data_IF_975836723562
#
_entry.id   IF_975836723562
#
_cell.length_a   1.000
_cell.length_b   1.000
_cell.length_c   1.000
_cell.angle_alpha   90.00
_cell.angle_beta   90.00
_cell.angle_gamma   90.00
#
_symmetry.space_group_name_H-M   'P 1'
#
loop_
_entity.id
_entity.type
_entity.pdbx_description
1 polymer ?
#
# COMPACT_ATOMS: atom_id res chain seq x y z
N UNK A 1 35.54 6.16 3.34
CA UNK A 1 35.33 7.88 3.83
C UNK A 1 33.86 8.66 3.43
N UNK A 2 33.86 8.71 2.00
CA UNK A 2 32.98 9.72 1.76
C UNK A 2 30.81 9.46 2.02
N UNK A 3 31.06 7.90 2.53
CA UNK A 3 29.67 7.79 2.93
C UNK A 3 29.36 7.86 4.24
N UNK A 4 30.28 7.76 5.01
CA UNK A 4 29.79 8.37 6.97
C UNK A 4 29.43 10.37 7.15
N UNK A 5 30.05 10.92 5.65
CA UNK A 5 29.61 12.02 5.98
C UNK A 5 28.68 12.61 5.30
N UNK A 6 27.55 12.02 4.63
CA UNK A 6 26.69 12.01 4.17
C UNK A 6 25.48 11.33 5.26
N UNK A 7 25.96 10.92 6.24
CA UNK A 7 25.11 10.56 7.19
C UNK A 7 24.25 11.45 8.38
N UNK A 8 25.19 12.67 8.63
CA UNK A 8 24.30 13.88 9.24
C UNK A 8 23.08 14.57 8.58
N UNK A 9 22.80 14.20 7.31
CA UNK A 9 21.69 15.10 6.57
C UNK A 9 20.73 13.69 6.11
N UNK A 10 20.17 12.95 7.30
CA UNK A 10 19.49 11.41 6.92
C UNK A 10 18.21 12.05 6.49
N UNK A 11 18.24 11.56 5.32
CA UNK A 11 16.26 11.58 4.71
C UNK A 11 15.72 10.14 4.47
N UNK A 12 16.04 9.61 5.56
CA UNK A 12 15.53 8.31 5.84
C UNK A 12 14.20 8.26 5.96
N UNK A 13 13.68 6.99 4.70
CA UNK A 13 12.48 6.87 4.65
C UNK A 13 12.17 5.65 5.21
N UNK A 14 10.87 4.70 5.73
CA UNK A 14 10.06 4.15 6.09
C UNK A 14 8.79 4.43 5.41
N UNK A 15 8.39 3.42 4.61
CA UNK A 15 7.58 3.08 3.34
C UNK A 15 6.65 1.72 3.42
N UNK A 16 5.56 1.91 4.15
CA UNK A 16 4.45 0.62 3.78
C UNK A 16 4.06 0.93 2.39
N UNK A 17 3.97 -0.24 1.67
CA UNK A 17 3.88 -0.43 0.59
C UNK A 17 2.58 -1.12 0.29
N UNK A 18 1.89 -0.70 0.40
CA UNK A 18 0.01 -1.41 0.80
C UNK A 18 -0.47 -1.66 -0.74
N UNK A 19 -1.34 -2.80 -0.26
CA UNK A 19 -2.00 -2.73 -1.58
C UNK A 19 -3.46 -1.73 -2.19
N UNK A 20 -3.84 -0.98 -1.12
CA UNK A 20 -5.11 0.35 -1.25
C UNK A 20 -4.32 1.16 -0.96
N UNK A 21 -3.38 1.96 -0.02
CA UNK A 21 -3.00 3.13 -0.04
C UNK A 21 -1.16 2.43 0.55
N UNK A 22 -0.42 3.74 -0.27
CA UNK A 22 1.05 3.75 0.38
C UNK A 22 1.01 4.99 1.55
N UNK A 23 2.23 4.73 2.52
CA UNK A 23 2.58 5.78 3.70
C UNK A 23 3.93 5.91 3.10
N UNK A 24 4.33 6.98 3.90
CA UNK A 24 6.20 7.33 3.70
C UNK A 24 5.71 8.01 5.41
N UNK A 25 6.71 7.79 6.08
CA UNK A 25 7.24 7.93 7.13
C UNK A 25 8.70 8.35 7.56
N UNK A 26 9.10 9.61 7.79
CA UNK A 26 10.24 10.20 7.98
C UNK A 26 10.72 10.52 9.23
N UNK A 27 11.73 9.64 9.92
CA UNK A 27 12.54 9.91 11.71
C UNK A 27 11.95 11.58 11.91
N UNK A 28 11.59 12.14 12.94
CA UNK A 28 11.62 13.34 13.87
C UNK A 28 10.30 13.97 12.57
N UNK A 29 9.69 13.61 11.34
CA UNK A 29 8.53 14.28 11.00
C UNK A 29 7.39 13.82 11.24
N UNK A 30 7.13 12.47 11.02
CA UNK A 30 5.89 11.47 11.13
C UNK A 30 5.75 10.93 10.32
N UNK A 31 4.36 10.63 9.40
CA UNK A 31 4.00 10.35 8.28
C UNK A 31 4.27 11.74 7.76
N UNK A 32 4.51 11.51 6.62
CA UNK A 32 4.39 12.88 5.61
C UNK A 32 3.84 12.60 4.10
N UNK A 33 3.15 11.14 3.83
CA UNK A 33 2.71 11.06 2.84
C UNK A 33 1.75 9.87 3.30
N UNK A 34 0.36 10.23 2.75
CA UNK A 34 -0.83 8.93 2.77
C UNK A 34 -1.60 8.89 1.75
N UNK A 35 -1.38 8.29 0.51
CA UNK A 35 -2.15 8.78 -1.12
C UNK A 35 -2.48 6.94 -1.42
N UNK A 36 -3.64 6.87 -1.93
CA UNK A 36 -3.50 5.66 -2.87
C UNK A 36 -2.47 5.13 -3.58
N UNK A 37 -2.60 4.11 -3.37
CA UNK A 37 -1.27 3.10 -4.47
C UNK A 37 -2.04 2.64 -5.61
N UNK A 38 -2.41 4.21 -6.26
CA UNK A 38 -2.81 3.87 -8.09
C UNK A 38 -2.24 4.67 -8.89
N UNK A 39 -1.99 4.49 -10.28
CA UNK A 39 -1.05 4.92 -10.81
C UNK A 39 -2.12 5.26 -12.29
N UNK A 40 -2.82 6.18 -12.53
CA UNK A 40 -3.22 6.54 -14.21
C UNK A 40 -2.09 6.94 -15.23
N UNK A 41 -1.95 5.68 -16.32
CA UNK A 41 -1.16 5.80 -17.42
C UNK A 41 -1.78 6.38 -18.34
N UNK A 42 -1.67 7.08 -19.33
CA UNK A 42 -1.97 7.40 -20.68
C UNK A 42 -0.86 6.54 -21.29
N UNK A 43 -1.82 5.76 -22.93
CA UNK A 43 -1.05 5.11 -23.53
C UNK A 43 -1.51 6.40 -24.81
N UNK A 44 0.01 6.40 -25.45
CA UNK A 44 -0.23 7.77 -26.80
C UNK A 44 -0.14 6.44 -27.66
N UNK A 45 -1.63 6.37 -28.41
CA UNK A 45 -1.83 5.19 -29.61
C UNK A 45 -0.92 5.24 -30.86
N UNK A 46 -0.31 6.30 -30.96
CA UNK A 46 0.42 6.30 -32.28
C UNK A 46 2.08 5.95 -32.35
N UNK A 47 2.58 6.29 -31.01
CA UNK A 47 3.82 6.06 -30.53
C UNK A 47 3.85 5.16 -29.53
N UNK A 48 2.86 4.69 -29.26
CA UNK A 48 2.98 2.97 -28.32
C UNK A 48 3.75 3.43 -27.47
N UNK A 49 3.93 4.88 -26.50
CA UNK A 49 4.71 5.22 -25.28
C UNK A 49 3.35 5.14 -24.07
N UNK A 50 4.00 4.45 -22.91
CA UNK A 50 3.08 4.76 -22.14
C UNK A 50 3.44 5.72 -21.30
N UNK A 51 3.14 6.85 -20.47
CA UNK A 51 3.19 7.85 -19.64
C UNK A 51 2.57 7.99 -18.48
N UNK A 52 2.71 8.15 -17.31
CA UNK A 52 2.11 8.73 -16.06
C UNK A 52 1.81 9.78 -16.37
N UNK A 53 0.17 9.83 -16.23
CA UNK A 53 -1.10 10.67 -16.26
C UNK A 53 -0.76 11.86 -14.93
N UNK A 54 -1.30 10.72 -13.91
CA UNK A 54 -1.70 10.99 -12.67
C UNK A 54 -1.44 9.68 -11.55
N UNK A 55 -0.69 9.87 -10.09
CA UNK A 55 -0.64 9.15 -8.92
C UNK A 55 -1.17 9.22 -7.76
N UNK A 56 -1.71 8.32 -7.06
CA UNK A 56 -2.51 8.43 -5.37
C UNK A 56 -3.60 8.93 -5.72
N UNK A 57 -4.35 9.91 -5.19
CA UNK A 57 -5.69 10.34 -5.11
C UNK A 57 -6.13 11.18 -6.42
N UNK A 58 -5.29 11.39 -7.18
CA UNK A 58 -5.77 12.19 -8.37
C UNK A 58 -6.01 10.72 -9.57
N UNK A 59 -5.10 9.66 -9.05
CA UNK A 59 -5.49 8.39 -10.18
C UNK A 59 -6.54 7.53 -9.75
N UNK A 60 -7.07 7.62 -8.15
CA UNK A 60 -7.99 6.93 -7.70
C UNK A 60 -8.94 7.48 -7.92
N UNK A 61 -9.10 9.13 -8.38
CA UNK A 61 -10.48 9.33 -8.57
C UNK A 61 -11.08 8.86 -10.29
N UNK A 62 -9.65 8.82 -10.92
CA UNK A 62 -9.93 7.89 -12.35
C UNK A 62 -10.37 7.01 -12.71
N UNK A 63 -10.30 5.92 -11.32
CA UNK A 63 -10.86 4.66 -11.63
C UNK A 63 -11.85 4.52 -11.80
N UNK A 64 -12.39 3.38 -13.12
CA UNK A 64 -14.01 3.59 -13.56
C UNK A 64 -14.38 4.22 -14.34
N UNK A 65 -13.76 6.04 -14.82
CA UNK A 65 -13.99 6.73 -14.93
C UNK A 65 -13.05 7.32 -16.14
N UNK A 66 -11.90 6.14 -16.84
CA UNK A 66 -11.35 6.96 -17.65
C UNK A 66 -12.23 6.93 -19.34
N UNK A 67 -11.13 8.10 -19.85
CA UNK A 67 -11.48 8.13 -21.27
C UNK A 67 -10.78 6.90 -22.11
N UNK A 68 -10.66 6.28 -23.28
CA UNK A 68 -10.16 4.98 -23.83
C UNK A 68 -8.95 4.75 -24.12
N UNK A 69 -7.77 6.10 -23.83
CA UNK A 69 -6.74 5.71 -24.20
C UNK A 69 -5.84 6.73 -22.50
N UNK A 70 -6.93 6.59 -21.77
CA UNK A 70 -6.16 6.01 -20.07
C UNK A 70 -6.77 5.06 -19.42
N UNK A 71 -5.62 4.85 -18.58
CA UNK A 71 -5.90 2.94 -17.73
C UNK A 71 -5.66 3.73 -16.17
N UNK A 72 -6.61 3.66 -15.13
CA UNK A 72 -6.06 3.68 -13.78
C UNK A 72 -5.96 2.19 -13.24
N UNK A 73 -4.73 2.10 -12.68
CA UNK A 73 -4.86 0.50 -12.03
C UNK A 73 -4.00 0.73 -10.65
N UNK A 74 -3.89 -0.55 -9.82
CA UNK A 74 -3.32 -1.09 -8.78
C UNK A 74 -2.02 -1.47 -9.11
N UNK A 75 -0.99 -0.94 -8.91
CA UNK A 75 0.20 -1.98 -9.33
C UNK A 75 0.53 -2.71 -8.39
N UNK A 76 0.13 -2.91 -7.38
CA UNK A 76 0.32 -3.94 -6.28
C UNK A 76 -1.10 -4.43 -5.88
N UNK A 77 -1.33 -5.57 -5.89
CA UNK A 77 -2.41 -6.66 -6.03
C UNK A 77 -2.27 -8.03 -4.93
N UNK A 78 -3.11 -8.35 -3.86
CA UNK A 78 -2.87 -9.66 -3.10
C UNK A 78 -1.42 -9.48 -2.45
N UNK A 79 -0.83 -8.41 -1.68
CA UNK A 79 0.29 -8.30 -1.24
C UNK A 79 1.59 -8.33 -2.07
N UNK A 80 1.02 -8.73 -3.48
CA UNK A 80 2.60 -8.62 -4.55
C UNK A 80 2.04 -7.34 -5.34
N UNK A 81 3.61 -7.03 -6.08
CA UNK A 81 3.68 -6.36 -7.28
C UNK A 81 3.56 -7.17 -8.57
N UNK A 82 2.20 -6.92 -9.02
CA UNK A 82 1.57 -7.15 -10.31
C UNK A 82 2.80 -6.71 -11.64
N UNK A 83 3.31 -5.29 -10.87
CA UNK A 83 4.01 -4.49 -12.45
C UNK A 83 4.79 -4.36 -12.17
N UNK A 84 5.81 -4.44 -12.18
CA UNK A 84 7.40 -3.45 -11.58
C UNK A 84 7.54 -2.16 -11.97
N UNK A 85 7.51 -1.77 -13.36
CA UNK A 85 7.87 -0.39 -13.70
C UNK A 85 6.83 0.44 -13.25
N UNK A 86 5.48 -0.24 -13.28
CA UNK A 86 4.62 1.19 -12.53
C UNK A 86 4.48 1.21 -11.39
N UNK A 87 4.70 0.28 -10.67
CA UNK A 87 5.51 -0.03 -8.80
C UNK A 87 6.36 1.24 -8.75
N UNK A 88 8.13 0.83 -9.48
CA UNK A 88 8.84 1.81 -9.62
C UNK A 88 8.72 3.33 -9.79
N UNK A 89 7.54 3.88 -11.11
CA UNK A 89 7.12 4.98 -10.91
C UNK A 89 6.20 5.49 -10.33
N UNK A 90 5.47 5.02 -9.24
CA UNK A 90 4.82 4.81 -8.38
C UNK A 90 5.61 5.70 -7.20
N UNK A 91 6.39 4.62 -6.62
CA UNK A 91 7.78 5.00 -5.57
C UNK A 91 8.19 6.31 -5.61
N UNK A 92 8.82 6.05 -7.10
CA UNK A 92 9.43 7.58 -7.40
C UNK A 92 9.03 9.02 -7.51
N UNK A 93 7.72 8.38 -7.96
CA UNK A 93 6.94 9.99 -7.94
C UNK A 93 6.61 10.26 -6.15
N UNK A 94 6.43 9.24 -5.33
CA UNK A 94 5.93 9.76 -4.09
C UNK A 94 7.31 9.73 -3.01
N UNK A 95 8.10 9.48 -3.13
CA UNK A 95 9.98 9.81 -2.84
C UNK A 95 10.31 11.28 -3.27
N UNK A 96 9.61 11.38 -4.85
CA UNK A 96 10.03 13.22 -5.09
C UNK A 96 9.26 14.11 -4.52
N UNK A 97 7.96 13.79 -4.33
CA UNK A 97 6.66 14.25 -3.66
C UNK A 97 7.13 15.07 -1.91
N UNK A 98 7.80 13.67 -1.31
CA UNK A 98 8.06 14.29 -0.03
C UNK A 98 9.48 14.73 -0.14
N UNK A 99 10.21 14.77 -0.90
CA UNK A 99 11.30 15.13 -1.02
C UNK A 99 11.74 16.67 -1.56
N UNK A 100 10.71 17.26 -1.16
CA UNK A 100 11.30 18.70 -1.74
C UNK A 100 12.33 19.55 -2.58
N UNK A 101 12.40 19.32 -3.41
CA UNK A 101 13.91 19.45 -4.60
C UNK A 101 14.69 20.28 -3.73
N UNK A 102 15.80 20.16 -3.02
CA UNK A 102 16.86 20.66 -3.05
C UNK A 102 17.67 20.00 -3.93
N UNK A 103 18.63 21.10 -4.44
CA UNK A 103 19.87 20.57 -6.01
C UNK A 103 20.41 19.63 -5.46
N UNK A 104 20.67 19.17 -4.04
CA UNK A 104 21.73 18.31 -3.72
C UNK A 104 20.97 16.74 -2.87
N UNK A 105 19.67 16.66 -2.57
CA UNK A 105 19.40 15.78 -1.46
C UNK A 105 19.73 14.14 -1.86
N UNK A 106 20.63 14.30 -0.52
CA UNK A 106 21.44 12.49 -0.27
C UNK A 106 20.09 11.64 -0.60
N UNK A 107 20.65 10.30 -1.54
CA UNK A 107 19.60 9.25 -1.84
C UNK A 107 19.69 8.89 -0.17
N UNK A 108 17.99 8.63 0.08
CA UNK A 108 17.34 7.84 1.54
C UNK A 108 18.03 6.50 1.73
N UNK A 109 18.07 6.26 2.35
CA UNK A 109 17.84 4.50 2.84
C UNK A 109 16.27 4.78 3.21
N UNK A 110 15.74 3.19 2.63
CA UNK A 110 14.24 2.96 2.68
C UNK A 110 14.03 1.94 3.30
N UNK A 111 12.98 2.10 4.43
CA UNK A 111 12.78 0.55 5.12
C UNK A 111 11.55 0.39 4.62
N UNK A 112 11.23 -0.55 4.16
CA UNK A 112 9.84 -0.89 3.35
C UNK A 112 9.12 -2.36 3.89
N UNK A 113 7.62 -2.10 4.47
CA UNK A 113 6.91 -3.16 5.27
C UNK A 113 7.13 -4.28 4.16
N UNK A 114 6.56 -5.47 4.34
CA UNK A 114 6.39 -6.73 3.30
C UNK A 114 6.10 -7.95 3.84
N UNK A 115 4.70 -7.98 3.44
CA UNK A 115 3.79 -9.73 3.77
C UNK A 115 4.63 -10.46 4.08
N UNK A 116 4.71 -11.37 5.46
CA UNK A 116 5.67 -12.21 5.91
C UNK A 116 5.31 -13.72 4.77
N UNK A 117 4.59 -13.62 3.92
CA UNK A 117 3.77 -14.83 2.58
C UNK A 117 4.68 -14.30 1.42
N UNK A 118 5.59 -13.39 1.67
CA UNK A 118 6.49 -12.69 0.12
C UNK A 118 7.02 -13.70 -0.19
N UNK A 119 7.25 -14.45 -1.16
CA UNK A 119 8.35 -14.74 -2.34
C UNK A 119 9.56 -14.41 -2.19
N UNK A 120 10.95 -14.93 -2.29
CA UNK A 120 12.10 -14.31 -2.46
C UNK A 120 11.95 -13.56 -3.57
N UNK A 121 11.36 -13.31 -4.92
CA UNK A 121 11.07 -13.02 -6.23
C UNK A 121 10.56 -11.57 -6.17
N UNK A 122 8.87 -11.93 -4.77
CA UNK A 122 8.40 -10.34 -4.60
C UNK A 122 9.22 -9.34 -3.88
N UNK A 123 9.95 -10.22 -2.53
CA UNK A 123 10.93 -9.37 -1.99
C UNK A 123 11.88 -8.61 -2.46
N UNK A 124 12.99 -9.65 -3.41
CA UNK A 124 13.43 -8.78 -4.60
C UNK A 124 12.68 -7.58 -5.47
N UNK A 125 12.36 -7.93 -5.98
CA UNK A 125 11.27 -6.75 -6.81
C UNK A 125 10.84 -5.95 -5.83
N UNK A 126 10.01 -5.47 -4.77
CA UNK A 126 10.11 -4.81 -3.92
C UNK A 126 11.49 -3.39 -3.77
N UNK A 127 12.37 -4.80 -3.45
CA UNK A 127 13.84 -3.90 -3.19
C UNK A 127 14.51 -3.12 -4.57
N UNK A 128 14.45 -3.87 -5.52
CA UNK A 128 14.86 -3.45 -7.00
C UNK A 128 14.10 -2.13 -7.24
N UNK A 129 12.44 -2.18 -7.19
CA UNK A 129 12.15 -0.77 -7.51
C UNK A 129 12.57 0.42 -6.79
N UNK A 130 12.10 0.23 -5.27
CA UNK A 130 12.65 0.84 -4.47
C UNK A 130 14.17 1.55 -4.82
N UNK A 131 14.91 0.79 -5.20
CA UNK A 131 16.46 1.02 -5.63
C UNK A 131 16.35 1.80 -7.03
N UNK A 132 15.34 1.11 -7.87
CA UNK A 132 15.50 2.42 -9.04
C UNK A 132 14.26 3.81 -8.94
N UNK A 133 14.14 3.85 -8.01
CA UNK A 133 13.21 5.28 -7.85
C UNK A 133 14.48 5.70 -6.44
N UNK A 134 15.50 5.74 -6.58
CA UNK A 134 16.34 6.42 -6.54
C UNK A 134 16.85 6.11 -4.87
N UNK A 135 16.88 4.98 -4.02
CA UNK A 135 17.10 4.89 -2.62
C UNK A 135 18.71 4.27 -3.00
N UNK A 136 19.72 4.95 -1.72
CA UNK A 136 20.77 4.42 -1.96
C UNK A 136 21.03 2.57 -1.23
N UNK A 137 20.05 2.33 -0.35
CA UNK A 137 20.12 1.39 0.13
C UNK A 137 18.43 0.89 0.55
N UNK A 138 18.35 -0.26 0.77
CA UNK A 138 16.43 -1.05 1.01
C UNK A 138 16.69 -1.76 1.88
N UNK A 139 16.05 -1.57 3.02
CA UNK A 139 15.66 -3.09 4.04
C UNK A 139 14.50 -2.89 3.44
N UNK A 140 14.35 -4.31 4.11
CA UNK A 140 12.79 -4.94 4.43
C UNK A 140 12.68 -5.50 5.71
N UNK A 141 11.31 -5.30 6.16
CA UNK A 141 10.45 -6.12 7.54
C UNK A 141 9.10 -6.19 7.37
N UNK A 142 9.11 -7.35 8.12
CA UNK A 142 8.04 -8.21 7.89
C UNK A 142 6.99 -7.00 8.21
N UNK A 143 5.41 -7.00 7.54
CA UNK A 143 4.70 -6.06 7.54
C UNK A 143 3.73 -6.72 9.25
N UNK A 144 3.37 -7.57 9.57
CA UNK A 144 2.99 -7.85 11.34
C UNK A 144 3.66 -7.68 12.22
N UNK A 145 5.47 -7.63 12.26
CA UNK A 145 6.29 -7.07 13.17
C UNK A 145 5.91 -5.70 13.17
N UNK A 146 5.58 -5.38 11.85
CA UNK A 146 5.84 -3.15 11.38
C UNK A 146 4.48 -3.23 12.27
N UNK A 147 3.16 -3.68 11.88
CA UNK A 147 1.83 -3.69 12.69
C UNK A 147 1.88 -3.81 14.34
N UNK A 148 2.23 -4.86 15.16
CA UNK A 148 2.51 -5.07 16.12
C UNK A 148 3.69 -3.96 16.93
N UNK A 149 4.63 -3.42 16.53
CA UNK A 149 4.96 -2.21 16.78
C UNK A 149 4.50 -0.84 16.80
N UNK A 150 3.61 -0.86 15.97
CA UNK A 150 2.19 0.58 15.58
C UNK A 150 1.67 0.38 16.52
N UNK A 151 0.92 -0.85 16.69
CA UNK A 151 0.21 -1.10 17.94
C UNK A 151 0.69 -1.09 19.19
N UNK A 152 1.31 -0.78 19.65
CA UNK A 152 2.28 -0.80 21.26
C UNK A 152 2.11 -2.29 21.50
N UNK A 153 2.24 -3.15 20.67
CA UNK A 153 2.27 -4.42 21.53
C UNK A 153 3.79 -5.35 21.90
N UNK A 154 3.81 -5.15 23.23
CA UNK A 154 5.07 -5.63 23.76
C UNK A 154 6.45 -6.79 22.88
N UNK A 155 6.39 -6.40 21.74
CA UNK A 155 6.93 -7.84 21.10
C UNK A 155 8.55 -8.12 21.06
N UNK A 156 9.46 -7.17 22.03
CA UNK A 156 10.62 -7.70 22.45
C UNK A 156 10.88 -8.32 23.79
N UNK A 157 9.48 -8.66 24.14
CA UNK A 157 9.16 -9.06 26.02
C UNK A 157 8.95 -11.38 25.99
N UNK A 158 9.48 -11.95 26.54
CA UNK A 158 9.14 -13.22 26.88
C UNK A 158 7.91 -13.50 26.91
N UNK A 159 6.75 -12.93 25.94
CA UNK A 159 5.84 -12.96 26.03
C UNK A 159 5.03 -13.13 24.54
N UNK A 160 3.79 -13.96 24.70
CA UNK A 160 3.31 -14.07 22.96
C UNK A 160 2.14 -13.11 22.66
N UNK A 161 2.52 -11.95 21.67
CA UNK A 161 1.82 -11.32 21.42
C UNK A 161 0.68 -11.55 19.91
N UNK A 162 -0.02 -11.70 19.56
CA UNK A 162 -0.78 -11.68 18.57
C UNK A 162 -1.10 -10.83 17.97
N UNK A 163 -0.81 -10.51 16.48
CA UNK A 163 -1.48 -9.21 15.87
C UNK A 163 -2.49 -9.89 14.95
N UNK A 164 -3.42 -9.51 14.22
CA UNK A 164 -4.05 -9.56 13.10
C UNK A 164 -4.30 -8.05 12.27
N UNK A 165 -3.57 -8.05 11.09
CA UNK A 165 -3.86 -7.01 10.13
C UNK A 165 -4.61 -7.58 8.75
N UNK A 166 -5.46 -6.42 8.70
CA UNK A 166 -6.75 -6.41 7.71
C UNK A 166 -6.17 -5.23 6.61
N UNK A 167 -5.70 -5.47 5.22
CA UNK A 167 -5.34 -5.02 4.47
C UNK A 167 -6.52 -4.63 3.56
N UNK A 168 -5.68 -3.89 2.19
CA UNK A 168 -7.04 -4.18 0.92
C UNK A 168 -7.30 -5.68 0.15
N UNK A 169 -5.66 -6.02 0.14
CA UNK A 169 -5.81 -7.86 -0.52
C UNK A 169 -5.30 -8.40 0.40
N UNK A 170 -5.18 -8.31 1.48
CA UNK A 170 -4.25 -9.87 2.02
C UNK A 170 -4.89 -9.37 3.85
N UNK A 171 -4.96 -10.13 4.47
CA UNK A 171 -5.20 -10.34 6.01
C UNK A 171 -4.10 -10.98 6.15
N UNK A 172 -2.86 -10.71 7.40
CA UNK A 172 -1.90 -11.24 7.91
C UNK A 172 -2.07 -11.26 9.22
N UNK A 173 -1.94 -12.54 9.89
CA UNK A 173 -1.62 -12.58 11.58
C UNK A 173 -0.61 -13.74 11.98
N UNK A 174 0.00 -12.62 12.93
CA UNK A 174 1.44 -12.92 13.34
C UNK A 174 1.18 -13.64 14.79
N UNK A 175 1.75 -14.73 15.35
CA UNK A 175 2.44 -14.83 16.56
C UNK A 175 3.67 -14.06 16.95
N UNK A 176 3.72 -12.72 17.92
CA UNK A 176 5.52 -12.53 18.02
C UNK A 176 5.96 -13.06 19.67
N UNK A 177 7.42 -13.04 19.91
CA UNK A 177 8.00 -12.85 21.54
C UNK A 177 9.23 -12.46 21.08
N UNK A 178 9.98 -11.60 22.01
CA UNK A 178 11.62 -12.07 21.98
C UNK A 178 12.16 -11.32 20.63
N UNK A 179 11.26 -10.47 19.96
CA UNK A 179 11.61 -9.84 18.91
C UNK A 179 11.40 -10.81 17.84
N UNK A 180 11.19 -12.02 17.74
CA UNK A 180 10.74 -13.10 16.75
C UNK A 180 9.47 -13.14 16.58
N UNK A 181 8.97 -13.27 15.12
CA UNK A 181 7.94 -14.15 14.49
C UNK A 181 7.73 -15.27 14.97
N UNK A 182 7.08 -16.08 15.69
CA UNK A 182 6.83 -17.24 16.52
C UNK A 182 5.83 -17.98 15.38
N UNK A 183 4.91 -17.19 14.81
CA UNK A 183 4.01 -17.85 13.59
C UNK A 183 3.22 -17.10 12.90
N UNK A 184 3.50 -17.07 11.70
CA UNK A 184 2.74 -16.04 10.78
C UNK A 184 1.83 -16.84 9.49
N UNK A 185 0.79 -16.39 9.57
CA UNK A 185 -0.64 -17.14 8.30
C UNK A 185 -0.54 -15.38 7.56
N UNK A 186 -0.87 -15.79 6.11
CA UNK A 186 -1.78 -14.63 5.45
C UNK A 186 -2.24 -15.40 4.59
N UNK A 187 -3.69 -14.25 4.33
CA UNK A 187 -4.63 -14.94 3.41
C UNK A 187 -4.79 -13.85 2.53
N UNK A 188 -5.10 -14.11 1.45
CA UNK A 188 -6.07 -13.40 0.22
C UNK A 188 -7.26 -12.49 0.27
N UNK A 189 -7.07 -12.20 1.23
CA UNK A 189 -8.91 -11.74 1.42
C UNK A 189 -8.56 -10.65 2.41
N UNK A 190 -8.98 -9.26 2.34
CA UNK A 190 -9.10 -8.28 2.66
C UNK A 190 -10.29 -7.79 2.20
N UNK A 191 -10.12 -6.01 2.38
CA UNK A 191 -11.00 -4.97 2.30
C UNK A 191 -11.89 -4.90 0.22
N UNK A 192 -10.86 -5.56 -0.56
CA UNK A 192 -10.99 -6.04 -1.88
C UNK A 192 -12.22 -6.62 -1.77
N UNK A 193 -11.98 -7.88 -1.37
CA UNK A 193 -12.85 -9.20 -1.20
C UNK A 193 -14.41 -8.74 -0.40
N UNK A 194 -13.90 -7.85 0.24
CA UNK A 194 -15.55 -7.04 0.84
C UNK A 194 -16.49 -6.41 -0.03
N UNK A 195 -15.60 -5.43 -0.78
CA UNK A 195 -16.23 -4.73 -1.85
C UNK A 195 -16.91 -5.97 -2.89
N UNK A 196 -15.96 -6.81 -3.24
CA UNK A 196 -16.55 -7.89 -4.49
C UNK A 196 -17.57 -8.41 -3.91
N UNK A 197 -17.63 -9.01 -2.48
CA UNK A 197 -19.03 -8.87 -1.94
C UNK A 197 -19.91 -8.44 -1.90
N UNK A 198 -19.96 -7.19 -1.56
CA UNK A 198 -20.70 -5.94 -2.16
C UNK A 198 -21.43 -5.68 -3.45
N UNK A 199 -20.49 -5.78 -4.61
CA UNK A 199 -20.83 -5.95 -5.66
C UNK A 199 -21.78 -6.94 -6.16
N UNK A 200 -21.65 -8.30 -5.71
CA UNK A 200 -22.24 -9.27 -6.24
C UNK A 200 -23.53 -9.15 -5.74
N UNK A 201 -23.75 -8.81 -3.90
CA UNK A 201 -25.03 -8.59 -3.60
C UNK A 201 -26.02 -7.99 -4.05
N UNK A 202 -25.19 -6.51 -4.77
CA UNK A 202 -26.17 -5.52 -5.12
C UNK A 202 -26.34 -6.12 -6.76
N UNK A 203 -25.74 -6.73 -7.21
CA UNK A 203 -26.54 -6.89 -8.82
C UNK A 203 -27.23 -8.29 -8.35
N UNK A 204 -26.91 -9.03 -7.44
CA UNK A 204 -27.87 -10.45 -7.48
C UNK A 204 -29.35 -10.32 -6.57
N UNK A 205 -29.15 -9.12 -5.65
CA UNK A 205 -30.79 -9.04 -5.32
C UNK A 205 -31.65 -7.84 -5.68
N UNK A 206 -30.59 -7.07 -6.58
CA UNK A 206 -31.77 -5.52 -7.08
C UNK A 206 -31.30 -5.67 -8.72
N UNK A 207 -30.35 -6.65 -9.16
CA UNK A 207 -29.93 -6.60 -10.90
C UNK A 207 -29.22 -5.41 -10.92
N UNK A 208 -28.69 -4.51 -10.29
CA UNK A 208 -27.89 -3.73 -10.32
C UNK A 208 -26.10 -3.69 -10.38
N UNK A 209 -25.58 -3.27 -11.60
CA UNK A 209 -24.29 -3.35 -11.57
C UNK A 209 -23.75 -2.20 -10.55
N UNK A 210 -22.69 -1.76 -9.33
CA UNK A 210 -22.03 -0.97 -9.51
C UNK A 210 -20.43 -0.80 -9.31
N UNK A 211 -20.01 0.06 -9.31
CA UNK A 211 -18.37 -0.05 -8.93
C UNK A 211 -17.67 -0.26 -7.99
N UNK A 212 -16.47 -0.43 -8.07
CA UNK A 212 -15.51 -0.85 -6.58
C UNK A 212 -15.59 0.43 -5.81
N UNK A 213 -15.15 1.56 -6.13
CA UNK A 213 -15.91 2.54 -5.37
C UNK A 213 -16.92 3.27 -4.70
N UNK A 214 -17.76 2.41 -5.43
CA UNK A 214 -18.99 2.41 -4.81
C UNK A 214 -19.69 2.07 -3.62
N UNK A 215 -18.44 0.63 -4.08
CA UNK A 215 -19.09 -0.86 -3.09
C UNK A 215 -18.09 -0.40 -2.23
N UNK A 216 -17.01 -0.01 -2.04
CA UNK A 216 -16.02 0.63 -0.94
C UNK A 216 -16.83 1.64 0.09
N UNK A 217 -17.23 2.79 -0.58
CA UNK A 217 -18.24 3.77 0.02
C UNK A 217 -19.51 2.66 0.61
N UNK A 218 -19.99 2.14 0.45
CA UNK A 218 -20.70 1.11 1.41
C UNK A 218 -20.60 0.72 2.25
N UNK A 219 -19.18 -0.24 2.13
CA UNK A 219 -18.75 -0.72 2.90
C UNK A 219 -18.34 0.27 4.61
N UNK A 220 -17.68 1.33 4.39
CA UNK A 220 -17.63 2.41 4.62
C UNK A 220 -18.40 2.95 5.55
N UNK A 221 -20.06 2.99 4.80
CA UNK A 221 -20.55 3.85 5.35
C UNK A 221 -21.89 3.30 6.57
N UNK A 222 -22.32 1.35 6.28
CA UNK A 222 -23.62 0.96 6.21
C UNK A 222 -22.46 -0.72 6.87
N UNK A 223 -21.13 -0.79 6.41
CA UNK A 223 -20.86 -2.06 6.27
C UNK A 223 -20.69 -2.51 8.01
N UNK A 224 -20.59 -4.09 8.28
CA UNK A 224 -20.75 -4.24 9.62
C UNK A 224 -20.48 -6.03 9.53
N UNK A 225 -19.81 -6.09 10.37
CA UNK A 225 -19.09 -7.67 10.78
C UNK A 225 -20.41 -7.93 12.01
N UNK A 226 -20.91 -7.40 12.69
CA UNK A 226 -21.70 -8.02 13.84
C UNK A 226 -23.41 -7.79 12.88
N UNK A 227 -24.28 -7.95 13.51
CA UNK A 227 -25.42 -8.05 13.26
C UNK A 227 -25.99 -7.01 13.92
N UNK A 228 -26.24 -5.93 13.33
CA UNK A 228 -26.76 -4.72 14.17
C UNK A 228 -28.40 -4.72 14.49
N UNK A 229 -28.79 -4.63 15.50
CA UNK A 229 -30.61 -4.12 15.21
C UNK A 229 -30.63 -2.94 15.02
N UNK A 230 -30.10 -1.84 14.42
CA UNK A 230 -30.52 -0.50 13.85
C UNK A 230 -30.37 -0.76 12.28
N UNK A 231 -31.08 -0.19 11.49
CA UNK A 231 -30.95 -0.12 10.49
C UNK A 231 -30.88 1.38 10.50
N UNK A 232 -29.78 1.86 9.62
CA UNK A 232 -29.41 3.25 9.13
C UNK A 232 -29.84 3.37 7.70
N UNK A 233 -30.58 4.56 7.30
CA UNK A 233 -30.91 4.75 6.59
C UNK A 233 -30.35 6.09 6.25
N UNK A 234 -29.41 6.06 4.96
CA UNK A 234 -28.41 6.95 4.74
C UNK A 234 -30.03 7.68 3.59
N UNK A 235 -30.41 8.73 3.49
CA UNK A 235 -31.34 9.22 2.35
C UNK A 235 -30.45 10.26 1.79
N UNK A 236 -30.04 10.56 0.81
CA UNK A 236 -29.52 12.01 0.46
C UNK A 236 -30.34 12.79 -0.33
#
# INVERSE_FOLDING_TARGET
>A
MFKRIRGLFSNDLSIDLGTANTLIYIPGQGIVLNEPSVVAIKEDKVRGAKTIAAVGADAKQMLGRTPGNITAIRPLKDGVIADFNITEKMLRFFIEKVHKRKLFSPSPRILICVPCGSTQVERRAIRESALMAGARAVYLIEEPMSAAIGAGLPVDEARGSMVLDIGGGTSEVAVISINGIVYSSSVRIGGDRFDDAIVSYVRRNYGTLIGEATAERIKIEIGSAYPGNEYRVVLR
#
